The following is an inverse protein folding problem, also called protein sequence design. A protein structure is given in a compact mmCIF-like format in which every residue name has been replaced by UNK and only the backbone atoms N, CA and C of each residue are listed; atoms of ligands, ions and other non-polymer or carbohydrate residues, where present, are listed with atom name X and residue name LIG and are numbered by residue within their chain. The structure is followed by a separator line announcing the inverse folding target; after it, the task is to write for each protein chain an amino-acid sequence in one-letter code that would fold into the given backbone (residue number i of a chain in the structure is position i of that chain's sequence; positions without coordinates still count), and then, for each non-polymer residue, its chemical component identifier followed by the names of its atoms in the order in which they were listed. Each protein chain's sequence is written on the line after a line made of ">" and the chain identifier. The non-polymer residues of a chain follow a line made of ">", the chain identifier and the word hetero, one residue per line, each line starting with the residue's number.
data_IF_662802347324
#
_entry.id   IF_662802347324
#
_cell.length_a   1.000
_cell.length_b   1.000
_cell.length_c   1.000
_cell.angle_alpha   90.00
_cell.angle_beta   90.00
_cell.angle_gamma   90.00
#
_symmetry.space_group_name_H-M   'P 1'
#
loop_
_entity.id
_entity.type
_entity.pdbx_description
1 polymer ?
#
# COMPACT_ATOMS: atom_id res chain seq x y z
N UNK A 1 -41.36 42.57 64.45
CA UNK A 1 -40.07 41.81 63.80
C UNK A 1 -40.21 42.09 62.10
N UNK A 2 -40.18 43.28 61.48
CA UNK A 2 -39.42 43.77 60.38
C UNK A 2 -38.16 44.84 60.90
N UNK A 3 -38.15 45.32 61.90
CA UNK A 3 -37.15 46.42 62.21
C UNK A 3 -35.78 45.46 62.59
N UNK A 4 -36.14 43.95 63.42
CA UNK A 4 -34.96 43.93 63.80
C UNK A 4 -34.14 42.52 62.79
N UNK A 5 -34.60 42.40 61.34
CA UNK A 5 -34.28 42.26 60.32
C UNK A 5 -33.38 42.91 59.56
N UNK A 6 -33.95 44.61 59.75
CA UNK A 6 -33.07 45.47 58.94
C UNK A 6 -31.52 45.92 59.51
N UNK A 7 -31.67 46.00 60.67
CA UNK A 7 -30.14 45.88 61.23
C UNK A 7 -29.15 44.68 61.63
N UNK A 8 -29.74 43.69 61.31
CA UNK A 8 -29.40 42.10 61.52
C UNK A 8 -28.17 42.22 59.80
N UNK A 9 -28.94 42.89 58.78
CA UNK A 9 -27.75 43.09 57.31
C UNK A 9 -27.04 44.36 57.43
N UNK A 10 -27.18 45.12 58.36
CA UNK A 10 -26.44 46.10 58.39
C UNK A 10 -25.42 46.32 59.06
N UNK A 11 -24.86 45.40 59.77
CA UNK A 11 -23.57 45.03 60.37
C UNK A 11 -23.01 43.59 59.95
N UNK A 12 -22.92 43.70 58.46
CA UNK A 12 -21.69 42.40 58.11
C UNK A 12 -21.83 40.89 58.53
N UNK A 13 -22.49 40.31 59.07
CA UNK A 13 -22.34 38.80 59.17
C UNK A 13 -21.68 38.46 59.99
N UNK A 14 -21.60 39.13 61.34
CA UNK A 14 -20.30 38.83 61.91
C UNK A 14 -20.97 37.76 62.91
N UNK A 15 -22.25 37.23 63.20
CA UNK A 15 -22.80 36.81 63.93
C UNK A 15 -23.07 34.88 63.53
N UNK A 16 -22.36 34.24 62.58
CA UNK A 16 -22.28 33.29 62.05
C UNK A 16 -21.11 32.95 60.98
N UNK A 17 -19.75 33.17 61.36
CA UNK A 17 -18.33 33.05 60.87
C UNK A 17 -18.31 31.69 61.33
N UNK A 18 -17.99 30.40 60.62
CA UNK A 18 -17.69 29.16 60.55
C UNK A 18 -16.44 28.90 61.83
N UNK A 19 -15.41 30.07 61.47
CA UNK A 19 -14.14 30.15 61.85
C UNK A 19 -13.18 31.39 61.19
N UNK A 20 -12.48 31.52 61.55
CA UNK A 20 -10.98 32.42 60.88
C UNK A 20 -10.83 31.78 59.36
N UNK A 21 -10.58 33.19 59.14
CA UNK A 21 -10.07 32.70 57.21
C UNK A 21 -8.53 32.36 57.07
N UNK A 22 -8.21 31.55 56.31
CA UNK A 22 -6.36 31.17 56.38
C UNK A 22 -5.81 32.55 56.15
N UNK A 23 -4.84 32.83 56.48
CA UNK A 23 -3.48 33.38 56.81
C UNK A 23 -2.53 32.85 55.49
N UNK A 24 -2.80 31.87 54.87
CA UNK A 24 -1.46 31.33 54.11
C UNK A 24 -1.12 32.10 53.15
N UNK A 25 -0.30 32.72 52.88
CA UNK A 25 0.10 33.82 51.82
C UNK A 25 0.53 33.45 50.62
N UNK A 26 0.01 33.91 49.62
CA UNK A 26 0.35 33.42 48.08
C UNK A 26 0.85 35.04 47.13
N UNK A 27 0.78 34.37 46.31
CA UNK A 27 0.55 35.70 45.20
C UNK A 27 -0.53 36.26 45.19
N UNK A 28 0.01 37.63 45.40
CA UNK A 28 -1.56 39.10 45.80
C UNK A 28 -2.60 38.24 43.97
N UNK A 29 -3.77 38.18 44.89
CA UNK A 29 -4.75 37.73 43.56
C UNK A 29 -5.71 38.88 44.16
N UNK A 30 -6.37 39.61 43.46
CA UNK A 30 -7.52 40.57 43.61
C UNK A 30 -7.28 41.86 44.91
N UNK A 31 -6.17 42.00 44.73
CA UNK A 31 -5.32 42.96 45.71
C UNK A 31 -5.18 42.05 47.30
N UNK A 32 -5.25 41.45 47.51
CA UNK A 32 -4.88 40.87 48.69
C UNK A 32 -4.22 39.53 48.58
N UNK A 33 -2.96 39.37 49.97
CA UNK A 33 -2.42 38.03 49.69
C UNK A 33 -2.56 36.66 50.28
N UNK A 34 -3.82 37.04 50.72
CA UNK A 34 -4.39 35.89 51.76
C UNK A 34 -5.78 35.85 52.14
N UNK A 35 -6.70 34.80 52.08
CA UNK A 35 -7.80 35.25 52.32
C UNK A 35 -8.52 35.68 53.95
N UNK A 36 -7.47 35.58 54.69
CA UNK A 36 -7.66 36.94 55.95
C UNK A 36 -7.08 38.53 56.08
N UNK A 37 -6.86 39.00 54.59
CA UNK A 37 -6.56 39.84 54.08
C UNK A 37 -7.99 40.40 53.26
N UNK A 38 -9.02 39.79 53.26
CA UNK A 38 -10.13 40.21 52.97
C UNK A 38 -10.93 41.15 53.97
N UNK A 39 -10.10 41.16 54.95
CA UNK A 39 -10.69 41.77 56.50
C UNK A 39 -12.40 41.71 57.15
N UNK A 40 -12.41 40.11 56.60
CA UNK A 40 -13.98 39.72 57.19
C UNK A 40 -15.17 40.16 56.25
N UNK A 41 -14.74 40.66 55.04
CA UNK A 41 -15.59 40.98 53.32
C UNK A 41 -15.98 39.26 53.18
N UNK A 42 -17.42 39.44 53.83
CA UNK A 42 -18.24 37.86 53.50
C UNK A 42 -18.69 37.74 52.09
N UNK A 43 -18.84 38.83 51.68
CA UNK A 43 -19.52 39.17 50.00
C UNK A 43 -18.16 39.10 49.26
N UNK A 44 -17.44 39.02 49.67
CA UNK A 44 -16.02 38.57 48.54
C UNK A 44 -16.24 37.11 47.52
N UNK A 45 -16.39 36.36 48.74
CA UNK A 45 -16.66 34.59 48.47
C UNK A 45 -18.49 34.61 48.70
N UNK A 46 -19.46 34.41 49.40
CA UNK A 46 -20.40 34.43 49.74
C UNK A 46 -21.42 35.32 48.31
N UNK A 47 -22.34 34.90 47.82
CA UNK A 47 -22.90 35.15 47.16
C UNK A 47 -24.82 34.81 47.76
N UNK A 48 -25.39 36.30 47.17
CA UNK A 48 -26.77 35.97 47.85
C UNK A 48 -27.61 35.22 47.72
N UNK A 49 -28.33 34.29 48.64
CA UNK A 49 -29.32 32.99 47.63
C UNK A 49 -30.36 33.53 46.33
N UNK A 50 -30.78 34.63 45.95
CA UNK A 50 -31.27 35.13 45.01
C UNK A 50 -30.55 35.09 43.99
N UNK A 51 -28.97 35.03 44.24
CA UNK A 51 -28.48 35.41 43.06
C UNK A 51 -27.80 33.95 41.71
N UNK A 52 -27.52 34.53 40.48
CA UNK A 52 -27.25 33.01 39.73
C UNK A 52 -26.36 32.82 39.70
N UNK A 53 -25.02 33.77 40.55
CA UNK A 53 -23.94 33.75 40.54
C UNK A 53 -23.65 32.45 42.22
N UNK A 54 -22.74 31.44 41.83
CA UNK A 54 -22.15 30.68 42.69
C UNK A 54 -20.94 31.15 43.67
N UNK A 55 -20.81 30.83 44.62
CA UNK A 55 -19.52 30.71 45.58
C UNK A 55 -18.69 30.40 44.64
N UNK A 56 -18.06 29.50 44.37
CA UNK A 56 -16.92 28.61 42.85
C UNK A 56 -16.89 29.76 41.83
N UNK A 57 -18.13 30.71 41.52
CA UNK A 57 -17.60 31.30 40.20
C UNK A 57 -17.22 32.99 40.86
N UNK A 58 -17.15 33.35 42.30
CA UNK A 58 -16.20 34.36 42.54
C UNK A 58 -14.97 33.70 43.16
N UNK A 59 -14.65 32.76 43.63
CA UNK A 59 -13.58 31.91 43.37
C UNK A 59 -12.67 32.38 42.07
N UNK A 60 -13.60 31.79 41.13
CA UNK A 60 -12.71 31.44 39.93
C UNK A 60 -12.27 33.18 39.59
N UNK A 61 -12.89 33.92 39.69
CA UNK A 61 -13.30 35.41 39.55
C UNK A 61 -11.39 35.83 39.97
N UNK A 62 -10.88 35.65 41.32
CA UNK A 62 -9.30 35.86 41.79
C UNK A 62 -8.23 34.88 41.35
N UNK A 63 -8.98 33.98 41.33
CA UNK A 63 -7.72 32.79 40.66
C UNK A 63 -7.82 32.00 38.96
N UNK A 64 -8.05 33.41 38.50
CA UNK A 64 -7.46 33.33 37.21
C UNK A 64 -7.29 32.55 36.23
N UNK A 65 -6.20 31.70 36.44
CA UNK A 65 -5.15 30.80 36.13
C UNK A 65 -6.01 29.10 36.59
N UNK A 66 -6.38 29.17 37.50
CA UNK A 66 -7.64 28.12 38.12
C UNK A 66 -8.86 27.84 37.21
N UNK A 67 -9.45 28.95 36.81
CA UNK A 67 -10.35 29.35 35.72
C UNK A 67 -9.86 28.96 34.55
N UNK A 68 -8.76 29.28 34.07
CA UNK A 68 -8.29 28.53 32.72
C UNK A 68 -7.85 27.03 32.50
N UNK A 69 -7.32 26.75 33.56
CA UNK A 69 -7.37 25.12 33.97
C UNK A 69 -8.72 24.45 33.60
N UNK A 70 -9.73 24.62 34.68
CA UNK A 70 -11.09 24.32 34.97
C UNK A 70 -11.90 24.34 33.47
N UNK A 71 -11.62 25.15 32.64
CA UNK A 71 -12.00 25.29 31.03
C UNK A 71 -11.13 24.65 29.85
N UNK A 72 -10.39 23.82 30.32
CA UNK A 72 -9.42 22.81 29.72
C UNK A 72 -9.31 21.06 30.05
N UNK A 73 -10.23 20.41 29.26
CA UNK A 73 -10.14 19.16 29.89
C UNK A 73 -9.04 18.44 29.56
N UNK A 74 -8.21 18.90 29.39
CA UNK A 74 -6.47 18.17 29.31
C UNK A 74 -6.06 18.79 30.70
N UNK A 75 -6.50 19.21 31.62
CA UNK A 75 -5.98 19.98 31.98
C UNK A 75 -6.42 19.46 33.95
N UNK A 76 -5.59 19.27 34.62
CA UNK A 76 -6.16 18.14 35.92
C UNK A 76 -7.60 19.03 36.69
N UNK A 77 -7.88 20.15 37.07
CA UNK A 77 -9.32 21.03 37.12
C UNK A 77 -9.94 20.39 36.01
N UNK A 78 -9.77 20.59 34.94
CA UNK A 78 -10.66 20.48 34.03
C UNK A 78 -11.81 18.92 33.57
N UNK A 79 -10.40 18.42 33.65
CA UNK A 79 -11.25 16.57 33.69
C UNK A 79 -11.12 16.37 34.80
N UNK A 80 -11.12 16.79 35.83
CA UNK A 80 -11.71 16.36 37.14
C UNK A 80 -13.42 16.73 37.34
N UNK A 81 -13.67 18.33 36.85
CA UNK A 81 -15.27 18.85 36.54
C UNK A 81 -16.00 18.03 35.58
N UNK A 82 -15.00 17.64 34.61
CA UNK A 82 -15.16 16.87 33.68
C UNK A 82 -15.89 15.51 34.17
N UNK A 83 -15.53 15.06 34.79
CA UNK A 83 -15.35 13.37 35.52
C UNK A 83 -16.87 13.49 36.44
N UNK A 84 -16.93 14.80 37.45
CA UNK A 84 -17.71 14.77 38.20
C UNK A 84 -17.75 16.34 38.71
N UNK A 85 -18.99 16.43 37.65
CA UNK A 85 -19.38 18.22 37.26
C UNK A 85 -19.79 18.76 38.88
N UNK A 86 -20.44 17.56 40.11
CA UNK A 86 -20.59 18.34 40.65
C UNK A 86 -19.88 18.05 42.38
N UNK A 87 -18.70 17.91 42.08
CA UNK A 87 -17.17 18.52 42.78
C UNK A 87 -16.78 19.52 42.92
N UNK A 88 -17.78 20.53 44.45
CA UNK A 88 -17.46 21.42 44.52
C UNK A 88 -15.92 22.52 45.56
N UNK A 89 -15.51 22.93 44.92
CA UNK A 89 -14.16 23.51 45.03
C UNK A 89 -14.05 23.13 46.48
N UNK A 90 -14.70 23.67 47.80
CA UNK A 90 -14.37 23.31 49.11
C UNK A 90 -14.31 21.94 49.30
N UNK A 91 -14.45 20.97 48.84
CA UNK A 91 -14.60 19.50 48.90
C UNK A 91 -12.73 19.63 49.39
N UNK A 92 -11.87 19.88 48.44
CA UNK A 92 -10.69 19.69 48.89
C UNK A 92 -10.42 21.20 49.20
N UNK A 93 -10.40 22.43 48.66
CA UNK A 93 -10.22 23.22 49.41
C UNK A 93 -10.90 24.16 50.16
N UNK A 94 -10.94 23.67 51.65
CA UNK A 94 -11.68 24.42 53.00
C UNK A 94 -11.66 25.42 53.45
N UNK A 95 -11.93 26.53 53.66
CA UNK A 95 -11.90 27.79 54.50
C UNK A 95 -12.51 27.81 55.86
N UNK A 96 -12.73 28.51 56.42
CA UNK A 96 -12.77 28.98 57.68
C UNK A 96 -12.32 28.04 59.28
N UNK A 97 -11.01 27.13 58.60
CA UNK A 97 -10.62 26.27 59.62
C UNK A 97 -9.71 26.82 60.67
N UNK A 98 -9.24 28.48 60.49
CA UNK A 98 -8.54 28.89 61.09
C UNK A 98 -7.27 29.57 60.22
N UNK A 99 -6.17 30.70 60.90
CA UNK A 99 -5.59 31.34 59.96
C UNK A 99 -4.06 30.58 59.78
N UNK A 100 -4.16 29.43 59.91
CA UNK A 100 -2.94 28.31 60.01
C UNK A 100 -2.95 27.07 59.44
N UNK A 101 -4.48 27.24 58.92
CA UNK A 101 -4.74 25.91 58.30
C UNK A 101 -4.41 25.75 57.30
N UNK A 102 -4.18 24.67 56.31
CA UNK A 102 -3.39 24.87 54.95
C UNK A 102 -5.05 24.62 54.14
N UNK A 103 -4.81 25.84 53.05
CA UNK A 103 -6.14 25.49 52.39
C UNK A 103 -6.88 24.39 51.11
N UNK A 104 -5.56 23.21 50.70
CA UNK A 104 -5.65 22.61 50.46
C UNK A 104 -5.55 21.03 50.97
N UNK A 105 -6.84 20.34 51.03
CA UNK A 105 -6.48 18.94 52.01
C UNK A 105 -6.46 17.78 50.90
N UNK A 106 -5.80 17.77 50.09
CA UNK A 106 -5.71 16.34 49.20
C UNK A 106 -5.57 15.19 49.71
N UNK A 107 -4.81 14.96 50.56
CA UNK A 107 -4.28 13.94 51.53
C UNK A 107 -5.53 13.36 52.82
N UNK A 108 -6.38 14.35 53.03
CA UNK A 108 -7.35 14.21 54.49
C UNK A 108 -8.51 13.67 53.57
N UNK A 109 -8.58 12.59 52.64
CA UNK A 109 -9.73 12.31 52.09
C UNK A 109 -9.16 10.98 51.14
N UNK A 110 -9.95 10.08 51.40
CA UNK A 110 -9.60 8.79 50.77
C UNK A 110 -9.37 8.79 49.21
N UNK A 111 -9.76 8.96 48.86
CA UNK A 111 -10.62 9.93 47.39
C UNK A 111 -10.02 10.56 46.22
N UNK A 112 -8.88 10.81 46.47
CA UNK A 112 -8.10 11.03 45.20
C UNK A 112 -8.36 9.81 43.61
N UNK A 113 -9.17 10.73 42.30
CA UNK A 113 -9.01 10.08 41.21
C UNK A 113 -7.45 9.74 40.77
N UNK A 114 -6.94 9.11 40.93
CA UNK A 114 -5.62 8.86 40.22
C UNK A 114 -5.87 7.96 38.92
N UNK A 115 -6.94 7.36 38.33
CA UNK A 115 -7.40 7.00 37.32
C UNK A 115 -7.80 8.36 36.78
N UNK A 116 -7.98 9.34 36.72
CA UNK A 116 -8.22 10.60 35.97
C UNK A 116 -6.93 11.46 35.36
N UNK A 117 -5.77 10.84 36.56
CA UNK A 117 -4.50 11.20 36.20
C UNK A 117 -3.80 10.54 35.05
N UNK A 118 -4.68 9.56 34.29
CA UNK A 118 -3.81 8.51 33.62
C UNK A 118 -2.97 7.04 34.35
N UNK A 119 -2.72 7.40 35.79
CA UNK A 119 -2.61 6.27 36.55
C UNK A 119 -3.32 5.66 37.72
N UNK A 120 -3.77 4.50 37.31
CA UNK A 120 -4.65 4.00 38.14
C UNK A 120 -3.74 3.30 39.58
N UNK A 121 -4.83 3.31 40.98
CA UNK A 121 -3.78 2.98 41.77
C UNK A 121 -4.79 1.75 42.50
N UNK A 122 -5.30 0.75 41.42
CA UNK A 122 -5.99 -0.42 41.03
C UNK A 122 -5.06 -1.57 41.53
N UNK A 123 -4.07 -1.20 40.96
CA UNK A 123 -2.56 -2.28 41.20
C UNK A 123 -2.28 -2.30 42.49
N UNK A 124 -2.07 -0.81 42.53
CA UNK A 124 -1.03 -0.19 43.67
C UNK A 124 -2.15 0.53 45.16
N UNK A 125 -2.54 -0.75 45.85
CA UNK A 125 -3.66 -0.66 47.11
C UNK A 125 -2.81 -0.85 48.25
N UNK A 126 -1.64 -1.67 47.85
CA UNK A 126 -0.80 -1.97 49.43
C UNK A 126 -0.07 -2.60 49.01
N UNK A 127 1.68 -1.92 50.29
CA UNK A 127 2.71 -1.95 50.42
C UNK A 127 3.52 -3.17 50.47
N UNK A 128 4.17 -3.51 49.97
CA UNK A 128 5.08 -5.08 50.58
C UNK A 128 4.22 -5.80 51.83
N UNK A 129 3.66 -4.63 52.95
CA UNK A 129 4.23 -5.03 54.32
C UNK A 129 2.57 -5.30 54.44
N UNK A 130 1.93 -5.13 53.45
CA UNK A 130 0.45 -5.58 53.41
C UNK A 130 -0.58 -4.01 54.15
N UNK A 131 0.04 -3.22 54.22
CA UNK A 131 -0.26 -1.73 54.86
C UNK A 131 -1.04 -0.91 53.99
N UNK A 132 -2.42 -0.28 53.66
CA UNK A 132 -2.63 0.49 52.41
C UNK A 132 -1.48 1.78 52.53
N UNK A 133 -1.66 2.15 51.13
CA UNK A 133 -0.36 3.38 50.60
C UNK A 133 -0.96 4.35 51.40
N UNK A 134 -0.17 5.71 51.41
CA UNK A 134 -0.28 6.66 51.86
C UNK A 134 0.53 7.85 50.60
N UNK A 135 -0.24 8.93 50.36
CA UNK A 135 -0.26 10.16 49.63
C UNK A 135 1.99 10.01 49.83
N UNK A 136 2.26 10.12 50.61
CA UNK A 136 4.02 10.13 50.99
C UNK A 136 4.75 9.20 50.51
N UNK A 137 4.02 8.08 50.49
CA UNK A 137 4.75 6.95 49.82
C UNK A 137 5.14 6.68 48.68
N UNK A 138 4.36 7.78 47.58
CA UNK A 138 4.68 7.98 46.10
C UNK A 138 4.83 9.44 45.64
N UNK A 139 4.44 10.27 46.80
CA UNK A 139 4.89 11.72 46.43
C UNK A 139 5.57 12.51 47.51
N UNK A 140 7.16 12.18 47.17
CA UNK A 140 8.22 12.26 48.59
C UNK A 140 8.28 14.16 48.86
N UNK A 141 8.41 14.34 47.92
CA UNK A 141 8.72 15.99 47.94
C UNK A 141 7.21 17.10 48.14
N UNK A 142 6.42 16.65 47.57
CA UNK A 142 5.00 17.71 47.31
C UNK A 142 4.31 16.66 46.40
N UNK A 143 2.84 16.75 46.57
CA UNK A 143 1.53 16.33 46.16
C UNK A 143 1.47 16.53 44.70
N UNK A 144 2.39 18.00 44.18
CA UNK A 144 2.06 18.41 43.00
C UNK A 144 3.17 17.57 41.81
N UNK A 145 4.36 16.80 42.92
CA UNK A 145 5.89 16.74 42.23
C UNK A 145 5.35 14.93 42.07
N UNK A 146 6.54 13.83 41.36
CA UNK A 146 6.14 12.84 41.20
C UNK A 146 7.54 12.41 40.83
N UNK A 147 8.35 11.65 41.59
CA UNK A 147 9.97 10.87 41.37
C UNK A 147 9.78 9.88 41.09
N UNK A 148 10.21 9.52 39.99
CA UNK A 148 9.78 7.95 39.64
C UNK A 148 11.08 7.20 40.29
N UNK A 149 12.14 7.23 40.89
CA UNK A 149 13.08 6.97 41.78
C UNK A 149 11.96 6.58 43.14
N UNK A 150 10.54 6.91 43.28
CA UNK A 150 9.75 5.93 44.22
C UNK A 150 9.20 4.58 43.51
N UNK A 151 9.40 4.57 42.83
CA UNK A 151 8.73 3.65 42.26
C UNK A 151 9.71 2.46 42.24
N UNK A 152 11.09 3.13 41.71
CA UNK A 152 12.42 1.98 41.23
C UNK A 152 12.93 1.60 42.75
N UNK A 153 13.05 2.41 43.87
CA UNK A 153 13.18 2.00 45.22
C UNK A 153 12.21 0.46 46.12
N UNK A 154 10.85 1.44 45.83
CA UNK A 154 9.86 0.03 46.23
C UNK A 154 10.15 -1.39 45.38
N UNK A 155 9.70 -0.99 44.29
CA UNK A 155 9.73 -2.20 43.36
C UNK A 155 11.50 -3.25 43.35
N UNK A 156 12.65 -2.28 43.44
CA UNK A 156 14.13 -3.09 43.62
C UNK A 156 13.53 -3.67 45.18
N UNK A 157 13.00 -3.39 45.99
CA UNK A 157 12.40 -3.92 47.60
C UNK A 157 12.32 -4.95 47.29
N UNK A 158 11.30 -5.14 46.55
CA UNK A 158 10.09 -6.57 46.30
C UNK A 158 11.67 -7.68 45.12
N UNK A 159 11.96 -7.03 44.41
CA UNK A 159 12.75 -8.20 43.37
C UNK A 159 14.04 -7.29 42.62
N UNK A 160 14.91 -7.13 43.25
CA UNK A 160 15.98 -6.31 42.81
C UNK A 160 16.65 -6.75 41.72
N UNK A 161 16.72 -8.16 40.95
CA UNK A 161 16.62 -8.58 39.64
C UNK A 161 16.36 -8.46 38.81
N UNK A 162 14.73 -8.69 38.92
CA UNK A 162 13.96 -7.89 37.90
C UNK A 162 14.23 -6.34 37.39
N UNK A 163 14.13 -5.88 38.97
CA UNK A 163 14.09 -4.67 38.62
C UNK A 163 15.09 -3.62 37.60
N UNK A 164 16.41 -4.09 38.31
CA UNK A 164 17.38 -3.87 37.69
C UNK A 164 17.27 -4.21 35.96
N UNK A 165 17.73 -5.44 35.70
CA UNK A 165 17.20 -5.93 34.33
C UNK A 165 16.33 -5.23 33.51
N UNK A 166 14.51 -5.00 33.98
CA UNK A 166 14.10 -3.93 33.62
C UNK A 166 14.18 -2.74 33.36
N UNK A 167 14.81 -1.87 34.27
CA UNK A 167 15.38 -0.58 34.10
C UNK A 167 16.51 -0.72 32.80
N UNK A 168 17.04 -1.97 32.47
CA UNK A 168 18.41 -1.66 31.59
C UNK A 168 17.88 -1.94 30.16
N UNK A 169 16.75 -3.09 30.42
CA UNK A 169 15.96 -3.35 29.10
C UNK A 169 15.10 -1.91 28.54
N UNK A 170 14.52 -0.72 29.43
CA UNK A 170 13.30 -0.21 28.78
C UNK A 170 13.60 1.12 29.29
N UNK A 171 14.57 1.37 30.57
CA UNK A 171 14.80 2.97 31.18
C UNK A 171 13.81 3.34 32.44
N UNK A 172 13.90 4.24 32.44
CA UNK A 172 12.94 5.12 33.78
C UNK A 172 12.04 5.27 34.04
N UNK A 173 11.27 5.88 32.57
CA UNK A 173 10.34 6.34 31.55
C UNK A 173 9.22 5.24 32.07
N UNK A 174 8.72 5.14 33.71
CA UNK A 174 7.37 4.22 34.25
C UNK A 174 6.28 4.60 33.30
N UNK A 175 5.95 5.64 33.63
CA UNK A 175 4.76 6.32 33.44
C UNK A 175 4.71 6.40 31.38
N UNK A 176 5.51 6.45 30.68
CA UNK A 176 5.40 5.55 29.76
C UNK A 176 4.71 4.39 28.81
N UNK A 177 4.97 3.78 29.85
CA UNK A 177 4.23 2.06 29.64
C UNK A 177 3.35 1.69 31.01
N UNK A 178 3.69 2.37 32.13
CA UNK A 178 3.00 1.33 33.19
C UNK A 178 1.42 2.78 33.58
N UNK A 179 0.51 2.26 33.11
CA UNK A 179 -0.76 3.08 33.45
C UNK A 179 -1.63 2.24 35.38
N UNK A 180 -0.64 1.63 36.08
CA UNK A 180 -0.37 1.11 37.26
C UNK A 180 -1.53 0.05 37.78
N UNK A 181 -2.20 -0.40 35.91
CA UNK A 181 -2.87 -1.87 35.74
C UNK A 181 -1.87 -2.47 35.20
N UNK A 182 -1.13 -1.75 34.14
CA UNK A 182 -0.03 -2.59 33.76
C UNK A 182 -0.95 -3.31 32.12
N UNK A 183 -1.41 -2.25 31.66
CA UNK A 183 -1.96 -2.16 30.37
C UNK A 183 -1.67 -1.71 29.24
N UNK A 184 -0.14 -1.28 29.42
CA UNK A 184 0.93 -1.10 28.43
C UNK A 184 0.52 0.56 28.08
N UNK A 185 -0.15 1.24 28.72
CA UNK A 185 -0.84 2.46 27.65
C UNK A 185 -1.24 2.82 26.53
N UNK A 186 -2.18 3.69 25.76
CA UNK A 186 -1.96 3.67 24.73
C UNK A 186 -0.65 4.17 23.92
N UNK A 187 0.58 4.14 24.26
CA UNK A 187 2.15 5.09 24.06
C UNK A 187 2.66 4.12 23.82
N UNK A 188 2.85 2.65 24.14
CA UNK A 188 3.82 1.35 23.81
C UNK A 188 4.03 2.08 22.25
N UNK A 189 5.10 2.05 21.56
CA UNK A 189 5.48 2.21 20.34
C UNK A 189 6.37 0.95 20.12
N UNK A 190 5.65 0.39 19.09
CA UNK A 190 6.31 -0.65 18.83
C UNK A 190 7.58 -0.79 17.39
N UNK A 191 7.45 0.44 17.26
CA UNK A 191 8.87 0.84 16.75
C UNK A 191 9.61 0.63 17.21
N UNK A 192 10.12 0.90 18.43
CA UNK A 192 11.62 0.05 19.44
C UNK A 192 11.17 -1.57 19.58
N UNK A 193 10.83 -2.12 18.90
CA UNK A 193 10.74 -3.75 19.05
C UNK A 193 11.17 -4.31 17.56
N UNK A 194 11.13 -6.03 17.93
CA UNK A 194 11.76 -6.29 16.30
C UNK A 194 10.30 -6.14 15.35
N UNK A 195 9.18 -5.99 16.01
CA UNK A 195 8.32 -6.35 15.08
C UNK A 195 7.00 -4.91 14.92
N UNK A 196 8.00 -3.68 14.23
CA UNK A 196 7.43 -2.48 14.13
C UNK A 196 5.50 -2.67 13.08
N UNK A 197 5.07 -2.00 13.73
CA UNK A 197 3.78 -2.00 13.27
C UNK A 197 3.80 -0.98 12.46
N UNK A 198 3.43 -1.77 10.77
CA UNK A 198 3.68 -0.39 9.77
C UNK A 198 2.07 -0.97 8.74
N UNK A 199 2.22 0.21 8.29
CA UNK A 199 0.91 0.13 7.38
C UNK A 199 -1.12 -0.46 7.79
N UNK A 200 -1.04 -1.54 7.43
CA UNK A 200 -2.35 -2.16 7.99
C UNK A 200 -2.13 -2.58 9.35
N UNK A 201 -1.18 -2.94 9.46
CA UNK A 201 -0.93 -3.49 11.20
C UNK A 201 -0.95 -2.18 12.14
N UNK A 202 -1.02 -0.90 11.97
CA UNK A 202 -0.70 0.45 12.62
C UNK A 202 -2.17 0.05 14.13
N UNK A 203 -3.23 -0.28 13.27
CA UNK A 203 -4.61 -0.13 14.01
C UNK A 203 -5.30 -1.44 14.60
N UNK A 204 -4.50 -2.30 14.68
CA UNK A 204 -4.63 -3.87 14.76
C UNK A 204 -4.56 -3.67 16.62
N UNK A 205 -5.31 -4.28 17.22
CA UNK A 205 -5.57 -4.55 19.14
C UNK A 205 -4.51 -5.69 18.87
N UNK A 206 -3.60 -5.17 20.57
CA UNK A 206 -2.83 -5.85 21.00
C UNK A 206 -2.77 -7.80 21.06
N UNK A 207 -4.45 -7.66 21.63
CA UNK A 207 -4.66 -9.46 21.37
C UNK A 207 -4.93 -10.00 20.00
N UNK A 208 -5.06 -9.45 19.31
CA UNK A 208 -5.00 -10.21 17.81
C UNK A 208 -3.52 -10.91 17.89
N UNK A 209 -2.30 -10.29 18.23
CA UNK A 209 -0.87 -10.90 18.12
C UNK A 209 -0.90 -11.31 19.43
N UNK A 210 -0.88 -11.32 20.31
CA UNK A 210 -0.69 -11.69 21.93
C UNK A 210 -2.32 -12.41 22.40
N UNK A 211 -1.76 -13.68 21.91
CA UNK A 211 -3.49 -14.22 22.13
C UNK A 211 -3.64 -14.57 23.73
N UNK A 212 -2.46 -15.12 23.98
CA UNK A 212 -2.15 -15.58 25.56
C UNK A 212 -1.42 -15.03 26.29
N UNK A 213 -0.93 -13.86 25.98
CA UNK A 213 -0.01 -13.37 26.94
C UNK A 213 -0.46 -12.77 28.40
N UNK A 214 -0.08 -13.96 29.25
CA UNK A 214 -0.58 -13.34 30.81
C UNK A 214 1.27 -12.53 31.85
N UNK A 215 1.93 -12.85 30.86
CA UNK A 215 3.17 -12.29 31.53
C UNK A 215 4.41 -11.12 30.19
N UNK A 216 4.87 -10.44 30.82
CA UNK A 216 5.65 -9.59 30.06
C UNK A 216 6.72 -10.57 29.27
N UNK A 217 6.97 -12.09 29.51
CA UNK A 217 7.63 -12.55 29.00
C UNK A 217 7.23 -13.18 27.57
N UNK A 218 5.73 -13.20 27.77
CA UNK A 218 4.90 -13.94 26.55
C UNK A 218 4.56 -13.34 25.78
N UNK A 219 4.94 -11.47 25.98
CA UNK A 219 4.83 -10.84 24.77
C UNK A 219 5.68 -10.47 23.47
N UNK A 220 6.79 -10.94 24.28
CA UNK A 220 8.48 -11.12 23.41
C UNK A 220 8.15 -12.52 22.52
N UNK A 221 6.75 -13.30 22.88
CA UNK A 221 6.56 -15.01 21.95
C UNK A 221 5.93 -14.60 21.03
N UNK A 222 5.37 -13.86 20.64
CA UNK A 222 4.38 -13.58 19.39
C UNK A 222 5.08 -14.05 18.23
N UNK A 223 4.52 -14.63 17.40
CA UNK A 223 4.57 -15.04 16.28
C UNK A 223 5.14 -13.54 15.04
N UNK A 224 6.11 -13.97 14.47
CA UNK A 224 6.57 -12.39 13.75
C UNK A 224 6.47 -12.77 12.04
N UNK A 225 5.85 -14.29 11.87
CA UNK A 225 6.00 -14.37 10.36
C UNK A 225 5.09 -14.31 9.46
N UNK A 226 4.53 -13.91 8.46
CA UNK A 226 3.07 -13.69 7.91
C UNK A 226 2.27 -14.50 7.85
N UNK A 227 2.65 -15.90 7.88
CA UNK A 227 1.90 -17.23 7.69
C UNK A 227 1.55 -17.35 9.19
N UNK A 228 2.12 -17.10 10.16
CA UNK A 228 1.64 -17.70 11.34
C UNK A 228 0.17 -16.68 12.05
N UNK A 229 -0.07 -15.91 11.30
CA UNK A 229 -1.58 -15.09 10.90
C UNK A 229 -1.77 -15.06 9.56
N UNK A 230 -1.91 -15.07 8.58
CA UNK A 230 -2.56 -15.14 7.96
C UNK A 230 -2.54 -16.54 6.89
N UNK A 231 -2.47 -17.54 7.67
CA UNK A 231 -2.17 -19.18 7.03
C UNK A 231 -3.76 -18.87 6.14
N UNK A 232 -4.87 -18.58 6.71
CA UNK A 232 -6.36 -18.64 6.30
C UNK A 232 -6.92 -17.80 5.51
N UNK A 233 -5.98 -16.84 5.25
CA UNK A 233 -5.94 -15.57 4.16
C UNK A 233 -5.37 -15.53 3.22
N UNK A 234 -4.60 -16.60 2.85
CA UNK A 234 -3.44 -17.07 1.92
C UNK A 234 -4.27 -17.65 0.88
N UNK A 235 -4.38 -17.20 -0.31
CA UNK A 235 -5.12 -17.84 -1.34
C UNK A 235 -4.44 -18.59 -2.86
N UNK A 236 -2.86 -18.89 -1.94
CA UNK A 236 -2.25 -20.04 -3.14
C UNK A 236 -1.86 -20.92 -2.23
N UNK A 237 -2.25 -21.42 -1.67
CA UNK A 237 -1.90 -22.80 -1.02
C UNK A 237 -0.73 -23.28 -0.89
N UNK A 238 0.57 -22.16 -0.70
CA UNK A 238 1.77 -22.08 0.16
C UNK A 238 2.54 -22.41 -1.55
N UNK A 239 1.55 -22.05 -2.45
CA UNK A 239 2.31 -22.40 -3.93
C UNK A 239 3.63 -21.65 -4.49
N UNK A 240 3.80 -20.08 -3.53
CA UNK A 240 5.10 -19.17 -3.72
C UNK A 240 5.74 -19.42 -2.52
N UNK A 241 5.92 -19.80 -1.52
CA UNK A 241 6.78 -19.98 -0.56
C UNK A 241 5.82 -18.68 0.63
N UNK A 242 7.20 -18.67 1.94
CA UNK A 242 6.85 -17.38 2.92
C UNK A 242 7.01 -16.07 3.03
N UNK A 243 8.13 -16.26 1.43
CA UNK A 243 8.44 -14.71 1.16
C UNK A 243 7.19 -13.79 0.33
N UNK A 244 6.36 -13.47 0.70
CA UNK A 244 5.19 -12.72 1.05
C UNK A 244 5.76 -11.42 0.52
N UNK A 245 6.60 -10.43 1.20
CA UNK A 245 6.88 -9.17 0.68
C UNK A 245 7.81 -9.35 -0.36
N UNK A 246 7.52 -10.34 -1.57
CA UNK A 246 8.09 -10.51 -2.73
C UNK A 246 6.96 -9.85 -3.70
N UNK A 247 5.73 -10.08 -3.23
CA UNK A 247 4.64 -9.50 -4.11
C UNK A 247 3.68 -9.00 -3.26
N UNK A 248 4.12 -8.67 -2.02
CA UNK A 248 2.61 -7.74 -1.30
C UNK A 248 3.51 -6.79 -0.67
N UNK A 249 2.76 -6.07 0.42
CA UNK A 249 3.20 -4.82 1.18
C UNK A 249 2.89 -4.94 2.42
N UNK A 250 3.25 -4.51 3.38
CA UNK A 250 2.91 -3.75 4.78
C UNK A 250 1.41 -3.42 4.85
N UNK A 251 0.90 -2.46 3.77
CA UNK A 251 0.08 -1.34 3.42
C UNK A 251 -1.53 -2.99 2.50
N UNK A 252 -1.08 -3.60 2.13
CA UNK A 252 -2.06 -3.97 1.41
C UNK A 252 -1.53 -5.28 0.59
N UNK A 253 -2.48 -6.59 0.92
CA UNK A 253 -2.36 -7.52 -0.32
C UNK A 253 -2.58 -7.23 -1.12
N UNK A 254 -3.27 -6.33 -2.25
CA UNK A 254 -3.21 -5.79 -3.31
C UNK A 254 -3.51 -4.90 -3.60
N UNK A 255 -3.10 -4.58 -4.46
CA UNK A 255 -2.51 -4.70 -5.83
C UNK A 255 -1.16 -5.28 -5.63
N UNK A 256 -0.67 -6.68 -6.21
CA UNK A 256 0.25 -7.44 -5.81
C UNK A 256 1.51 -6.45 -6.44
N UNK A 257 2.77 -5.93 -6.08
CA UNK A 257 3.61 -5.83 -6.50
C UNK A 257 4.80 -6.14 -7.06
N UNK A 258 4.57 -7.36 -7.90
CA UNK A 258 5.41 -8.20 -8.56
C UNK A 258 5.55 -7.79 -9.76
N UNK A 259 6.17 -7.63 -10.42
CA UNK A 259 6.28 -6.65 -11.72
C UNK A 259 7.51 -8.26 -13.07
N UNK A 260 6.40 -8.80 -13.41
CA UNK A 260 6.66 -9.88 -14.76
C UNK A 260 7.78 -9.20 -15.89
N UNK A 261 7.63 -8.09 -16.13
CA UNK A 261 8.56 -7.02 -17.00
C UNK A 261 10.13 -7.42 -16.10
N UNK A 262 10.68 -7.91 -15.17
CA UNK A 262 11.86 -8.22 -14.09
C UNK A 262 12.11 -9.52 -14.63
N UNK A 263 11.81 -10.51 -15.33
CA UNK A 263 11.18 -11.66 -15.01
C UNK A 263 11.73 -12.50 -16.81
N UNK A 264 12.35 -13.55 -16.91
CA UNK A 264 12.71 -14.13 -18.10
C UNK A 264 11.48 -14.28 -19.55
N UNK A 265 10.34 -13.78 -18.50
CA UNK A 265 9.11 -14.19 -19.48
C UNK A 265 8.35 -12.96 -19.06
N UNK A 266 9.10 -11.69 -20.16
CA UNK A 266 7.76 -10.17 -20.02
C UNK A 266 6.50 -10.77 -20.20
N UNK A 267 5.84 -10.23 -19.61
CA UNK A 267 4.04 -10.03 -20.00
C UNK A 267 4.04 -9.15 -20.90
N UNK A 268 4.18 -9.17 -21.86
CA UNK A 268 3.79 -8.24 -23.04
C UNK A 268 2.03 -7.96 -23.87
N UNK A 269 1.84 -7.07 -24.57
CA UNK A 269 0.85 -7.34 -25.45
C UNK A 269 -0.57 -7.77 -24.86
N UNK A 270 -0.92 -9.08 -25.44
CA UNK A 270 -2.15 -9.95 -24.65
C UNK A 270 -1.73 -10.51 -23.13
N UNK A 271 -0.32 -10.64 -23.40
CA UNK A 271 -0.08 -11.84 -22.42
C UNK A 271 -0.26 -11.00 -20.76
N UNK A 272 -0.35 -9.66 -20.86
CA UNK A 272 -0.54 -8.74 -19.49
C UNK A 272 -1.88 -9.09 -18.68
N UNK A 273 -2.92 -9.44 -19.31
CA UNK A 273 -4.12 -9.92 -19.14
C UNK A 273 -3.94 -12.07 -18.29
N UNK A 274 -3.33 -12.53 -18.53
CA UNK A 274 -3.14 -13.84 -18.32
C UNK A 274 -2.55 -14.33 -16.82
N UNK A 275 -4.00 -15.10 -15.99
CA UNK A 275 -3.58 -15.67 -14.89
C UNK A 275 -2.63 -16.03 -14.52
N UNK A 276 -1.95 -15.90 -13.47
CA UNK A 276 -0.83 -16.51 -12.98
C UNK A 276 -0.77 -18.28 -13.20
N UNK A 277 -1.45 -18.61 -12.96
CA UNK A 277 -2.03 -20.24 -12.88
C UNK A 277 -1.81 -20.87 -14.44
N UNK A 278 -2.00 -20.33 -15.08
CA UNK A 278 -1.76 -20.36 -16.69
C UNK A 278 -0.42 -21.04 -17.05
N UNK A 279 0.31 -20.31 -16.22
CA UNK A 279 2.09 -20.33 -16.45
C UNK A 279 2.10 -21.23 -15.24
N UNK A 280 1.90 -20.88 -14.31
CA UNK A 280 2.45 -21.30 -12.54
C UNK A 280 1.83 -22.88 -12.17
N UNK A 281 1.57 -23.48 -12.83
CA UNK A 281 1.09 -24.75 -12.55
C UNK A 281 1.45 -25.61 -11.47
N UNK A 282 2.90 -25.54 -11.06
CA UNK A 282 3.47 -26.50 -10.08
C UNK A 282 4.26 -25.83 -9.26
N UNK A 283 4.41 -25.79 -8.13
CA UNK A 283 5.28 -24.83 -6.99
C UNK A 283 6.72 -25.74 -6.92
N UNK A 284 7.81 -25.01 -6.55
CA UNK A 284 8.31 -23.62 -6.67
C UNK A 284 8.35 -23.23 -8.00
N UNK A 285 7.48 -21.81 -8.31
CA UNK A 285 7.57 -21.49 -9.62
C UNK A 285 8.79 -20.50 -10.40
N UNK A 286 9.79 -21.44 -10.12
CA UNK A 286 10.81 -21.09 -10.57
C UNK A 286 11.61 -21.82 -11.87
N UNK A 287 11.83 -20.88 -12.67
CA UNK A 287 12.99 -21.42 -13.94
C UNK A 287 11.80 -22.14 -15.19
N UNK A 288 10.17 -21.72 -15.12
CA UNK A 288 9.51 -22.17 -16.46
C UNK A 288 9.74 -21.14 -17.69
N UNK A 289 10.90 -21.35 -17.95
CA UNK A 289 11.12 -20.86 -19.15
C UNK A 289 10.07 -21.48 -20.10
N UNK A 290 8.65 -20.55 -20.78
CA UNK A 290 8.27 -21.34 -21.93
C UNK A 290 8.92 -20.35 -23.16
N UNK A 291 8.75 -21.29 -24.32
CA UNK A 291 8.59 -20.88 -25.60
C UNK A 291 7.11 -20.78 -26.18
N UNK A 292 6.75 -19.90 -26.83
CA UNK A 292 5.62 -19.49 -27.52
C UNK A 292 4.53 -20.68 -27.93
N UNK A 293 5.29 -21.55 -28.83
CA UNK A 293 4.22 -22.94 -28.83
C UNK A 293 4.56 -23.67 -27.70
N UNK A 294 4.71 -23.71 -26.17
CA UNK A 294 4.90 -24.80 -25.25
C UNK A 294 3.02 -24.30 -24.45
N UNK A 295 2.39 -22.97 -25.21
CA UNK A 295 0.84 -22.72 -25.12
C UNK A 295 -0.22 -22.86 -26.45
N UNK A 296 0.70 -22.06 -27.49
CA UNK A 296 0.08 -21.97 -28.41
C UNK A 296 0.28 -23.14 -29.92
N UNK A 297 0.57 -24.30 -29.23
CA UNK A 297 1.15 -25.58 -30.81
C UNK A 297 -0.35 -25.92 -31.25
N UNK A 298 -2.02 -25.67 -30.48
CA UNK A 298 -2.63 -25.55 -31.25
C UNK A 298 -3.38 -24.51 -31.83
N UNK A 299 -2.50 -23.31 -31.53
CA UNK A 299 -2.89 -22.43 -32.36
C UNK A 299 -2.33 -22.12 -33.53
N UNK A 300 -1.41 -22.59 -33.62
CA UNK A 300 -0.18 -22.74 -35.13
C UNK A 300 -1.01 -23.49 -36.08
N UNK A 301 -1.82 -22.35 -37.21
CA UNK A 301 -1.90 -22.56 -38.53
C UNK A 301 -1.10 -22.91 -39.28
N UNK A 302 0.05 -22.98 -39.08
CA UNK A 302 0.97 -23.63 -40.18
C UNK A 302 1.79 -25.39 -40.08
N UNK A 303 0.93 -25.69 -38.92
CA UNK A 303 1.08 -27.34 -38.75
C UNK A 303 2.31 -27.65 -38.50
N UNK A 304 3.06 -26.81 -37.52
CA UNK A 304 4.61 -27.39 -37.20
C UNK A 304 5.77 -26.88 -38.60
N UNK A 305 5.20 -26.27 -39.51
CA UNK A 305 6.01 -26.36 -40.75
C UNK A 305 7.31 -25.17 -40.85
N UNK A 306 7.22 -24.62 -39.58
CA UNK A 306 8.35 -23.61 -39.06
C UNK A 306 8.98 -23.78 -37.63
N UNK A 307 10.31 -23.19 -37.96
CA UNK A 307 10.74 -23.40 -36.46
C UNK A 307 10.22 -22.78 -35.01
N UNK A 308 10.14 -23.10 -33.97
CA UNK A 308 9.36 -22.44 -33.29
C UNK A 308 9.79 -20.76 -32.32
N UNK A 309 10.51 -20.56 -33.55
CA UNK A 309 11.00 -18.85 -33.45
C UNK A 309 9.47 -18.13 -33.78
N UNK A 310 8.61 -17.66 -32.77
CA UNK A 310 7.02 -17.40 -33.53
C UNK A 310 7.52 -16.00 -33.27
N UNK A 311 8.71 -15.40 -32.41
CA UNK A 311 8.13 -14.07 -32.04
C UNK A 311 9.30 -13.31 -33.73
N UNK A 312 9.94 -14.14 -34.90
CA UNK A 312 10.29 -13.74 -36.01
C UNK A 312 9.46 -12.98 -36.71
N UNK A 313 7.78 -13.47 -36.75
CA UNK A 313 6.78 -13.38 -37.95
C UNK A 313 5.32 -12.87 -36.76
N UNK A 314 5.72 -12.99 -36.13
CA UNK A 314 4.71 -12.57 -35.19
C UNK A 314 4.57 -11.89 -33.75
N UNK A 315 4.09 -10.43 -33.49
CA UNK A 315 3.83 -9.76 -31.96
C UNK A 315 3.06 -10.36 -31.03
N UNK A 316 3.09 -10.31 -29.91
CA UNK A 316 2.55 -10.38 -28.41
C UNK A 316 0.81 -9.85 -28.76
N UNK A 317 1.09 -8.59 -29.70
CA UNK A 317 -0.12 -7.72 -29.41
C UNK A 317 -1.34 -8.58 -30.17
N UNK A 318 -0.77 -9.41 -31.18
CA UNK A 318 -1.59 -10.58 -32.19
C UNK A 318 -0.86 -11.22 -33.54
N UNK A 319 -1.31 -12.67 -33.42
CA UNK A 319 -0.53 -13.30 -34.71
C UNK A 319 -0.89 -12.79 -35.93
N UNK A 320 -1.46 -11.58 -36.45
CA UNK A 320 -1.74 -10.83 -37.96
C UNK A 320 -0.35 -9.63 -37.55
N UNK A 321 -0.49 -9.74 -36.27
CA UNK A 321 0.82 -8.44 -37.00
C UNK A 321 1.81 -9.15 -36.75
N UNK A 322 2.78 -9.06 -38.23
CA UNK A 322 3.75 -9.57 -38.53
C UNK A 322 4.78 -8.26 -38.88
N UNK A 323 5.60 -8.41 -37.93
CA UNK A 323 6.71 -7.36 -37.80
C UNK A 323 7.79 -7.54 -39.05
N UNK A 324 7.45 -8.56 -40.01
CA UNK A 324 8.84 -8.64 -41.46
C UNK A 324 8.18 -8.29 -42.41
N UNK A 325 9.09 -7.12 -43.34
CA UNK A 325 8.63 -6.57 -43.90
C UNK A 325 9.68 -6.68 -45.39
N UNK A 326 8.88 -7.81 -46.29
CA UNK A 326 9.37 -8.00 -47.56
C UNK A 326 10.50 -7.20 -48.21
N UNK A 327 10.18 -5.79 -48.05
CA UNK A 327 10.20 -4.46 -49.14
C UNK A 327 11.97 -4.36 -48.62
N UNK A 328 12.21 -5.01 -47.65
CA UNK A 328 14.12 -5.04 -47.00
C UNK A 328 14.78 -5.84 -47.86
N UNK A 329 13.75 -7.27 -47.77
CA UNK A 329 14.55 -8.08 -48.53
C UNK A 329 15.16 -8.33 -49.62
N UNK A 330 16.23 -9.21 -50.24
CA UNK A 330 16.74 -9.44 -52.14
C UNK A 330 15.77 -9.30 -52.77
N UNK A 331 14.38 -9.50 -52.43
CA UNK A 331 12.59 -9.72 -53.01
C UNK A 331 12.01 -9.43 -52.68
N UNK A 332 11.77 -7.96 -53.04
CA UNK A 332 10.71 -6.83 -52.90
C UNK A 332 9.15 -7.60 -53.28
N UNK A 333 8.47 -7.80 -52.30
CA UNK A 333 6.81 -8.59 -53.24
C UNK A 333 6.41 -6.92 -53.75
N UNK A 334 6.34 -7.21 -55.44
CA UNK A 334 5.71 -5.89 -55.69
C UNK A 334 5.22 -6.63 -57.25
N UNK A 335 3.85 -5.85 -57.21
CA UNK A 335 2.80 -6.94 -58.74
C UNK A 335 1.83 -8.20 -58.14
N UNK A 336 1.58 -8.51 -59.32
CA UNK A 336 1.65 -9.88 -58.70
C UNK A 336 1.50 -10.73 -57.88
N UNK A 337 2.66 -10.18 -57.32
CA UNK A 337 3.38 -11.72 -55.71
C UNK A 337 3.01 -10.58 -54.65
N UNK A 338 2.29 -9.87 -54.59
CA UNK A 338 2.30 -8.87 -52.98
C UNK A 338 0.66 -9.51 -53.00
N UNK A 339 0.61 -10.49 -51.90
CA UNK A 339 -0.37 -11.35 -51.12
C UNK A 339 -0.43 -12.27 -51.53
N UNK A 340 1.10 -12.90 -51.92
CA UNK A 340 1.20 -14.34 -52.31
C UNK A 340 1.66 -15.17 -50.65
N UNK A 341 0.62 -16.26 -50.76
CA UNK A 341 1.69 -16.73 -49.21
C UNK A 341 2.80 -17.22 -49.08
N UNK A 342 3.58 -16.67 -47.70
CA UNK A 342 4.78 -17.54 -47.92
C UNK A 342 5.57 -18.51 -48.72
N UNK A 343 4.70 -19.34 -48.34
CA UNK A 343 5.16 -21.03 -48.59
C UNK A 343 4.96 -21.17 -50.39
N UNK A 344 4.30 -20.34 -51.33
CA UNK A 344 4.09 -20.29 -52.87
C UNK A 344 5.66 -20.10 -53.09
N UNK A 345 6.53 -19.30 -52.00
CA UNK A 345 8.00 -19.10 -52.16
C UNK A 345 8.87 -20.28 -51.59
N UNK A 346 8.48 -19.89 -50.21
CA UNK A 346 9.61 -20.75 -49.41
C UNK A 346 9.00 -21.90 -49.16
N UNK A 347 8.91 -22.92 -49.93
CA UNK A 347 8.82 -24.26 -50.18
C UNK A 347 9.28 -24.84 -48.75
N UNK A 348 9.09 -25.76 -48.01
CA UNK A 348 8.83 -26.37 -47.16
C UNK A 348 9.42 -26.19 -45.88
N UNK A 349 9.18 -24.37 -45.73
CA UNK A 349 9.35 -23.60 -44.35
C UNK A 349 10.70 -22.81 -44.77
N UNK A 350 11.57 -23.30 -45.62
CA UNK A 350 12.62 -22.69 -46.13
C UNK A 350 12.72 -21.65 -46.26
N UNK A 351 13.18 -20.59 -45.61
CA UNK A 351 13.28 -19.02 -46.07
C UNK A 351 14.68 -18.37 -46.49
N UNK A 352 15.22 -19.64 -46.00
CA UNK A 352 17.08 -18.76 -46.59
C UNK A 352 17.30 -19.41 -47.88
N UNK A 353 18.46 -18.78 -48.46
CA UNK A 353 18.30 -19.55 -49.72
C UNK A 353 17.71 -19.07 -50.78
N UNK A 354 16.37 -19.37 -50.59
CA UNK A 354 15.20 -18.78 -51.85
C UNK A 354 15.46 -18.23 -52.76
N UNK A 355 15.67 -18.32 -53.93
CA UNK A 355 15.84 -18.01 -55.12
C UNK A 355 14.91 -17.12 -55.49
N UNK A 356 15.38 -15.78 -56.23
CA UNK A 356 14.94 -14.39 -56.91
C UNK A 356 14.67 -14.73 -58.21
N UNK A 357 15.63 -16.03 -58.81
CA UNK A 357 14.85 -15.77 -60.44
C UNK A 357 14.08 -16.10 -60.72
N UNK A 358 13.17 -15.44 -61.69
CA UNK A 358 11.91 -15.75 -62.37
C UNK A 358 11.76 -17.03 -62.78
N UNK A 359 12.79 -17.00 -63.04
CA UNK A 359 12.83 -18.75 -64.21
C UNK A 359 12.28 -19.98 -63.28
N UNK A 360 12.79 -19.57 -61.85
CA UNK A 360 12.76 -21.10 -60.55
C UNK A 360 10.90 -21.19 -60.78
N UNK A 361 9.99 -20.14 -60.48
CA UNK A 361 8.91 -20.06 -59.97
C UNK A 361 8.09 -19.70 -61.27
N UNK A 362 8.43 -19.74 -62.43
CA UNK A 362 7.91 -18.88 -64.21
C UNK A 362 8.56 -19.91 -65.21
N UNK A 363 9.02 -21.13 -64.81
CA UNK A 363 9.82 -21.70 -65.80
C UNK A 363 8.87 -22.44 -66.76
N UNK A 364 7.77 -22.05 -66.68
CA UNK A 364 6.29 -23.14 -67.64
C UNK A 364 6.51 -22.17 -68.68
N UNK A 365 5.95 -22.57 -69.72
CA UNK A 365 6.94 -23.50 -70.15
C UNK A 365 7.93 -24.08 -70.66
N UNK A 366 8.67 -24.58 -70.23
CA UNK A 366 10.12 -25.03 -69.71
C UNK A 366 11.16 -23.95 -71.55
N UNK A 367 10.06 -24.40 -72.30
CA UNK A 367 11.18 -24.07 -73.32
C UNK A 367 11.54 -23.02 -74.02
N UNK A 368 10.42 -21.55 -73.51
CA UNK A 368 10.69 -20.79 -73.25
C UNK A 368 12.36 -19.72 -72.83
N UNK A 369 12.32 -20.78 -71.20
CA UNK A 369 13.97 -19.97 -71.43
C UNK A 369 15.04 -20.44 -71.56
N UNK A 370 15.02 -21.75 -73.10
CA UNK A 370 15.77 -21.73 -73.70
C UNK A 370 15.74 -21.37 -75.00
N UNK A 371 14.77 -20.74 -75.46
CA UNK A 371 14.05 -19.62 -76.61
C UNK A 371 14.49 -18.79 -76.61
N UNK A 372 14.40 -17.75 -75.43
CA UNK A 372 14.56 -16.59 -75.36
C UNK A 372 15.47 -16.62 -74.09
N UNK A 373 16.29 -17.25 -73.33
CA UNK A 373 16.97 -16.81 -72.16
C UNK A 373 16.25 -16.56 -70.92
N UNK A 374 16.81 -16.55 -69.70
CA UNK A 374 16.22 -15.98 -68.61
C UNK A 374 16.11 -14.07 -67.88
N UNK A 375 16.02 -13.46 -68.68
CA UNK A 375 15.99 -12.01 -68.75
C UNK A 375 14.39 -11.66 -69.07
N UNK A 376 13.45 -12.62 -68.46
CA UNK A 376 12.45 -12.52 -68.37
C UNK A 376 11.83 -10.57 -68.58
N UNK A 377 12.40 -9.81 -67.86
CA UNK A 377 11.74 -8.29 -67.64
C UNK A 377 11.75 -7.78 -69.08
N UNK A 378 12.44 -7.94 -69.93
CA UNK A 378 12.56 -7.57 -71.68
C UNK A 378 11.51 -7.86 -72.34
N UNK A 379 10.66 -8.88 -71.54
CA UNK A 379 9.67 -8.91 -71.91
C UNK A 379 8.42 -8.55 -71.60
N UNK A 380 8.03 -9.19 -70.41
CA UNK A 380 7.62 -9.44 -69.09
C UNK A 380 7.59 -8.27 -67.66
N UNK A 381 6.39 -8.33 -67.23
CA UNK A 381 6.42 -6.92 -66.19
C UNK A 381 6.01 -7.37 -64.75
N UNK A 382 6.53 -7.19 -63.26
CA UNK A 382 6.03 -8.12 -62.29
C UNK A 382 4.85 -7.93 -61.60
N UNK A 383 3.91 -7.12 -62.76
CA UNK A 383 2.59 -7.10 -62.75
C UNK A 383 1.60 -8.02 -63.41
N UNK A 384 2.08 -8.21 -64.24
CA UNK A 384 1.08 -9.18 -65.81
C UNK A 384 2.33 -10.26 -66.48
N UNK A 385 2.07 -11.36 -66.71
CA UNK A 385 2.68 -12.23 -67.89
C UNK A 385 2.24 -11.97 -69.17
N UNK A 386 1.55 -11.08 -69.50
CA UNK A 386 0.29 -10.96 -70.54
C UNK A 386 0.69 -9.54 -71.36
N UNK A 387 0.54 -9.90 -72.85
CA UNK A 387 1.25 -8.60 -73.76
C UNK A 387 2.57 -7.98 -73.46
N UNK A 388 3.54 -9.09 -73.59
CA UNK A 388 4.58 -9.00 -73.82
C UNK A 388 4.88 -8.66 -74.75
N UNK A 389 6.13 -7.35 -75.07
CA UNK A 389 6.44 -6.67 -76.35
C UNK A 389 7.79 -7.12 -76.61
N UNK A 390 7.81 -8.09 -77.94
CA UNK A 390 9.08 -8.26 -78.43
C UNK A 390 9.23 -7.81 -79.95
N UNK A 391 10.32 -7.20 -80.64
CA UNK A 391 10.04 -6.58 -81.72
C UNK A 391 11.50 -7.36 -82.06
N UNK A 392 12.19 -8.61 -81.53
CA UNK A 392 13.42 -9.03 -82.25
C UNK A 392 13.13 -10.63 -82.85
N UNK A 393 14.29 -11.00 -83.41
CA UNK A 393 14.02 -12.37 -84.25
C UNK A 393 14.28 -14.03 -83.38
N UNK A 394 13.13 -14.50 -83.06
CA UNK A 394 13.11 -15.89 -82.40
C UNK A 394 14.06 -17.18 -82.56
N UNK A 395 14.86 -17.72 -81.87
CA UNK A 395 15.66 -19.10 -82.56
C UNK A 395 14.44 -20.18 -82.84
N UNK A 396 15.44 -20.66 -84.45
CA UNK A 396 14.42 -21.99 -84.87
C UNK A 396 14.99 -23.43 -83.92
N UNK A 397 13.27 -23.57 -83.39
CA UNK A 397 13.72 -24.83 -82.30
C UNK A 397 12.72 -25.42 -83.24
N UNK A 398 13.12 -27.13 -83.66
CA UNK A 398 12.86 -27.95 -83.84
C UNK A 398 12.11 -28.90 -82.38
N UNK A 399 11.10 -28.62 -82.55
CA UNK A 399 9.68 -29.27 -81.08
C UNK A 399 9.79 -30.99 -81.67
N UNK A 400 10.17 -31.93 -80.99
CA UNK A 400 9.79 -33.15 -81.14
C UNK A 400 8.48 -33.74 -81.70
N UNK A 401 7.78 -33.06 -81.63
CA UNK A 401 6.21 -33.26 -81.53
C UNK A 401 5.71 -31.98 -81.82
N UNK A 402 4.19 -32.24 -82.92
CA UNK A 402 3.46 -31.26 -83.80
C UNK A 402 2.22 -30.69 -82.61
N UNK A 403 2.20 -31.23 -81.13
CA UNK A 403 0.78 -31.21 -80.65
C UNK A 403 1.44 -30.58 -79.32
N UNK A 404 2.25 -30.11 -78.41
CA UNK A 404 2.63 -29.88 -77.59
C UNK A 404 2.87 -27.99 -78.04
N UNK A 405 2.62 -27.65 -79.16
CA UNK A 405 2.08 -25.57 -79.22
C UNK A 405 0.28 -25.23 -78.97
N UNK A 406 -0.53 -26.32 -78.00
CA UNK A 406 -2.03 -25.79 -77.50
C UNK A 406 -2.78 -25.23 -78.57
N UNK A 407 -1.88 -26.19 -80.02
CA UNK A 407 -2.88 -25.62 -81.34
C UNK A 407 -2.31 -24.19 -82.01
N UNK A 408 -0.83 -24.23 -81.83
CA UNK A 408 -0.39 -23.20 -83.00
C UNK A 408 0.50 -24.42 -83.68
N UNK A 409 -0.40 -24.82 -85.01
CA UNK A 409 0.38 -25.61 -86.00
C UNK A 409 1.07 -24.53 -86.85
N UNK A 410 1.69 -25.45 -87.42
CA UNK A 410 3.04 -24.75 -88.42
C UNK A 410 3.27 -23.03 -88.43
N UNK A 411 4.87 -23.11 -89.06
CA UNK A 411 5.29 -21.72 -89.52
C UNK A 411 3.94 -20.52 -89.67
N UNK A 412 3.04 -20.89 -90.58
CA UNK A 412 2.02 -20.17 -90.97
C UNK A 412 0.92 -19.95 -90.16
N UNK A 413 0.65 -20.00 -88.83
CA UNK A 413 -0.04 -19.99 -87.73
C UNK A 413 0.39 -18.91 -87.36
N UNK A 414 1.83 -18.55 -87.01
CA UNK A 414 2.24 -17.27 -86.31
C UNK A 414 3.28 -16.56 -87.55
N UNK A 415 3.16 -16.67 -88.51
CA UNK A 415 3.65 -16.15 -90.05
C UNK A 415 2.53 -15.75 -90.73
N UNK A 416 1.55 -14.85 -90.87
CA UNK A 416 0.26 -14.96 -90.97
C UNK A 416 0.62 -14.05 -92.81
N UNK A 417 1.61 -13.05 -92.77
CA UNK A 417 2.09 -12.28 -94.01
C UNK A 417 3.59 -12.59 -94.19
N UNK A 418 4.62 -12.71 -93.51
CA UNK A 418 5.59 -12.89 -93.69
C UNK A 418 6.74 -14.04 -92.41
N UNK A 419 7.79 -14.20 -92.68
CA UNK A 419 8.06 -15.08 -91.88
C UNK A 419 9.02 -13.71 -90.67
N UNK A 420 9.29 -12.90 -91.21
CA UNK A 420 9.93 -11.78 -90.73
C UNK A 420 8.87 -11.02 -89.30
N UNK A 421 7.25 -11.61 -89.38
CA UNK A 421 6.45 -10.31 -88.94
C UNK A 421 5.66 -11.11 -87.74
N UNK A 422 6.37 -12.11 -87.17
CA UNK A 422 5.83 -12.91 -86.25
C UNK A 422 6.28 -11.74 -85.08
N UNK A 423 4.76 -11.73 -83.57
CA UNK A 423 5.01 -11.08 -82.37
C UNK A 423 4.48 -12.17 -81.54
N UNK A 424 5.41 -11.91 -80.30
CA UNK A 424 4.57 -12.64 -79.06
C UNK A 424 3.36 -12.36 -78.82
N UNK A 425 2.67 -11.18 -78.91
CA UNK A 425 1.01 -11.09 -79.24
C UNK A 425 0.56 -11.93 -79.83
N UNK A 426 0.75 -12.48 -80.67
CA UNK A 426 0.35 -14.26 -81.69
C UNK A 426 -0.03 -14.73 -80.88
N UNK A 427 1.35 -15.16 -80.24
CA UNK A 427 1.08 -16.16 -79.20
C UNK A 427 0.20 -16.20 -77.69
N UNK A 428 0.36 -14.94 -77.16
CA UNK A 428 -0.42 -14.79 -76.25
C UNK A 428 -1.95 -13.91 -76.22
N UNK A 429 -2.13 -13.39 -77.49
CA UNK A 429 -3.46 -12.85 -77.60
C UNK A 429 -4.83 -14.10 -77.48
N UNK A 430 -4.93 -15.50 -77.64
CA UNK A 430 -5.48 -16.31 -77.68
C UNK A 430 -6.18 -16.95 -76.24
N UNK A 431 -5.28 -15.98 -75.08
CA UNK A 431 -5.65 -16.87 -73.96
C UNK A 431 -6.71 -15.53 -73.13
N UNK A 432 -7.14 -14.69 -73.80
CA UNK A 432 -8.67 -13.68 -73.24
C UNK A 432 -10.00 -14.76 -73.23
N UNK A 433 -10.24 -15.70 -72.43
CA UNK A 433 -11.10 -15.94 -71.73
C UNK A 433 -10.98 -16.31 -70.12
#
# INVERSE_FOLDING_TARGET
>A
MAAVAGAVFARGNRMFSPGALSAVEGAPMGGVSSHAATGGDCEACHVAPWSSERMADRCANCHTDLASDMSKIAQAHGEMNHANPNLGCMHCHPEHRGASAPLTLASARAEFPHDVMEYSLAGHKLTAANQSFICEDCHVEKLTSFDPAACVNCHRGLDANFTDAHLTAWGSDCLGCHDGVDTYTKHFDHGQVPFALTGAHVEVDCYSCHTDARKLADLQSAPRDCFSCHREDEPHEGRFGADCLACHSMDAWTPSTFDHNQSAFKLDGKHVDVDCEECHQTAPQTGTVRKCADCHEKDDAHAGRFTLACEACHKTTGWADSPFDHNKSNFPLAGGHVGVECISCHKDGQFAGTSTSCFTCHGYPGWHGAAFGANCLDCHTVNTWYRARYSGGHPWYQHPKEDDFGGMGNCRGCHPASVYEADCDTCHSKHED
#
